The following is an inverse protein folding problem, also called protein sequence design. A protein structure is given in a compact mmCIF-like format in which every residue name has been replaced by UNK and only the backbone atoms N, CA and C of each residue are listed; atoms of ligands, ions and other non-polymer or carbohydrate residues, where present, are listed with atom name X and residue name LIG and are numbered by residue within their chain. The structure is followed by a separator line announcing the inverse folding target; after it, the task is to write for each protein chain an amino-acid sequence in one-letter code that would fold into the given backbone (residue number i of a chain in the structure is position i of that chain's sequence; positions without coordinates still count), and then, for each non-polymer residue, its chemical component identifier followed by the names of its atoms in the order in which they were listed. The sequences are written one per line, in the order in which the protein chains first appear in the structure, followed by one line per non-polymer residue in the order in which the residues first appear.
data_IF_617541206324
#
_entry.id   IF_617541206324
#
_cell.length_a   1.000
_cell.length_b   1.000
_cell.length_c   1.000
_cell.angle_alpha   90.00
_cell.angle_beta   90.00
_cell.angle_gamma   90.00
#
_symmetry.space_group_name_H-M   'P 1'
#
loop_
_entity.id
_entity.type
_entity.pdbx_description
1 polymer ?
#
# COMPACT_ATOMS: atom_id res chain seq x y z
N UNK A 1 1.46 34.07 -1.99
CA UNK A 1 1.39 33.95 -0.57
C UNK A 1 2.08 31.61 -0.82
N UNK A 2 3.00 31.49 -0.24
CA UNK A 2 3.45 30.29 -0.33
C UNK A 2 2.91 28.90 0.92
N UNK A 3 2.46 28.30 0.97
CA UNK A 3 2.36 27.15 1.92
C UNK A 3 3.33 25.90 1.81
N UNK A 4 3.98 25.62 3.22
CA UNK A 4 4.17 23.96 3.38
C UNK A 4 3.06 22.89 2.49
N UNK A 5 3.71 21.91 1.95
CA UNK A 5 3.37 20.98 1.15
C UNK A 5 3.97 19.25 1.90
N UNK A 6 3.07 18.49 2.14
CA UNK A 6 2.91 17.16 2.39
C UNK A 6 3.81 16.13 1.23
N UNK A 7 4.53 14.98 1.55
CA UNK A 7 4.29 14.25 0.09
C UNK A 7 5.93 15.18 -0.81
N UNK A 8 6.51 15.33 -0.29
CA UNK A 8 7.39 16.24 -1.33
C UNK A 8 8.85 15.32 -1.05
N UNK A 9 9.93 15.52 -1.46
CA UNK A 9 11.17 15.13 -1.02
C UNK A 9 11.98 15.97 -2.33
N UNK A 10 13.56 16.15 -1.59
CA UNK A 10 14.93 16.69 -2.38
C UNK A 10 15.91 16.52 -2.01
N UNK A 11 17.01 15.86 -2.89
CA UNK A 11 18.00 15.52 -3.22
C UNK A 11 19.17 15.57 -4.23
N UNK A 12 20.38 15.79 -4.05
CA UNK A 12 21.09 15.93 -5.01
C UNK A 12 21.46 15.18 -6.00
N UNK A 13 21.71 15.46 -7.31
CA UNK A 13 21.33 15.06 -8.34
C UNK A 13 22.77 14.56 -9.02
N UNK A 14 22.78 13.53 -9.29
CA UNK A 14 24.44 12.50 -10.33
C UNK A 14 23.78 12.40 -11.72
N UNK A 15 24.18 12.69 -12.72
CA UNK A 15 24.35 12.06 -14.24
C UNK A 15 24.06 10.64 -14.39
N UNK A 16 23.07 10.06 -14.62
CA UNK A 16 23.56 8.24 -15.09
C UNK A 16 22.86 8.35 -17.00
N UNK A 17 23.91 7.51 -17.12
CA UNK A 17 23.32 7.24 -18.78
C UNK A 17 22.65 5.95 -19.02
N UNK A 18 22.44 5.30 -18.10
CA UNK A 18 21.55 4.32 -17.91
C UNK A 18 20.37 3.92 -18.12
N UNK A 19 19.46 5.73 -17.64
CA UNK A 19 18.25 5.92 -17.20
C UNK A 19 17.37 6.80 -18.66
N UNK A 20 16.65 6.51 -18.91
CA UNK A 20 15.89 7.19 -19.81
C UNK A 20 15.19 8.69 -19.92
N UNK A 21 15.26 9.76 -20.82
CA UNK A 21 14.76 10.69 -20.82
C UNK A 21 13.69 10.71 -19.82
N UNK A 22 12.89 9.72 -19.63
CA UNK A 22 11.94 10.61 -19.17
C UNK A 22 11.53 9.32 -17.95
N UNK A 23 12.55 8.85 -17.24
CA UNK A 23 12.93 8.10 -15.85
C UNK A 23 13.60 9.19 -15.08
N UNK A 24 13.48 8.98 -13.78
CA UNK A 24 14.24 9.47 -12.94
C UNK A 24 14.81 8.04 -11.68
N UNK A 25 15.57 8.16 -11.26
CA UNK A 25 15.96 7.06 -10.30
C UNK A 25 15.58 7.84 -8.80
N UNK A 26 15.11 7.17 -8.00
CA UNK A 26 14.37 7.27 -6.49
C UNK A 26 15.31 6.64 -5.68
N UNK A 27 15.90 6.94 -4.75
CA UNK A 27 16.33 5.98 -3.75
C UNK A 27 15.55 5.24 -2.44
N UNK A 28 15.90 3.96 -2.30
CA UNK A 28 14.79 3.18 -1.80
C UNK A 28 14.71 3.92 -0.29
N UNK A 29 15.47 4.89 0.26
CA UNK A 29 15.22 4.83 1.45
C UNK A 29 14.18 6.23 1.49
N UNK A 30 14.07 7.27 0.17
CA UNK A 30 12.50 8.31 -0.01
C UNK A 30 11.66 6.72 -0.57
N UNK A 31 11.68 6.16 -0.92
CA UNK A 31 10.48 5.14 -1.49
C UNK A 31 10.22 4.30 -0.48
N UNK A 32 10.63 4.11 0.43
CA UNK A 32 9.78 3.66 1.85
C UNK A 32 9.36 4.49 2.22
N UNK A 33 9.33 5.90 2.31
CA UNK A 33 8.58 7.10 2.78
C UNK A 33 7.29 7.28 2.14
N UNK A 34 7.73 7.83 0.87
CA UNK A 34 6.63 8.33 0.39
C UNK A 34 5.28 7.43 -0.25
N UNK A 35 3.90 7.87 0.38
CA UNK A 35 3.19 6.69 -0.13
C UNK A 35 1.85 7.57 -0.92
N UNK A 36 1.22 6.77 -1.70
CA UNK A 36 0.14 7.09 -2.79
C UNK A 36 -0.93 6.35 -2.42
N UNK A 37 -2.33 7.07 -2.38
CA UNK A 37 -3.41 6.50 -2.07
C UNK A 37 -3.87 5.57 -2.91
N UNK A 38 -4.50 4.13 -3.16
CA UNK A 38 -4.87 3.51 -4.37
C UNK A 38 -6.03 2.63 -4.03
N UNK A 39 -7.15 2.74 -4.58
CA UNK A 39 -8.38 2.07 -4.56
C UNK A 39 -8.25 0.65 -4.73
N UNK A 40 -8.25 -0.09 -4.13
CA UNK A 40 -9.02 -1.50 -4.47
C UNK A 40 -9.87 -1.77 -5.41
N UNK A 41 -9.59 -2.45 -6.17
CA UNK A 41 -10.72 -3.23 -7.59
C UNK A 41 -9.81 -4.20 -7.96
N UNK A 42 -11.06 -5.31 -8.27
CA UNK A 42 -10.58 -6.56 -8.75
C UNK A 42 -8.98 -7.25 -9.36
N UNK A 43 -9.04 -5.82 -9.92
CA UNK A 43 -7.87 -6.43 -11.40
C UNK A 43 -6.23 -6.02 -10.26
N UNK A 44 -6.21 -4.89 -9.54
CA UNK A 44 -5.14 -5.11 -8.32
C UNK A 44 -5.26 -5.63 -6.71
N UNK A 45 -6.17 -6.56 -6.52
CA UNK A 45 -6.69 -7.44 -5.16
C UNK A 45 -5.06 -7.94 -5.26
N UNK A 46 -4.88 -9.02 -6.40
CA UNK A 46 -3.59 -9.79 -6.11
C UNK A 46 -2.62 -9.48 -5.56
N UNK A 47 -2.25 -7.97 -6.04
CA UNK A 47 -1.06 -7.35 -5.78
C UNK A 47 -0.90 -6.62 -4.74
N UNK A 48 -2.27 -5.57 -3.99
CA UNK A 48 -2.14 -5.52 -2.95
C UNK A 48 -2.14 -6.29 -1.67
N UNK A 49 -2.59 -7.20 -1.86
CA UNK A 49 -2.52 -8.43 -0.78
C UNK A 49 -0.81 -8.65 -0.55
N UNK A 50 -0.13 -8.68 -1.79
CA UNK A 50 1.40 -9.08 -1.49
C UNK A 50 1.96 -7.92 -0.54
N UNK A 51 1.74 -6.88 -1.34
CA UNK A 51 2.66 -5.52 -0.34
C UNK A 51 1.47 -5.00 0.90
N UNK A 52 0.90 -5.78 1.59
CA UNK A 52 0.42 -5.63 2.94
C UNK A 52 1.41 -6.47 3.57
N UNK A 53 1.49 -8.35 3.18
CA UNK A 53 1.80 -8.81 3.87
C UNK A 53 3.59 -8.65 3.74
N UNK A 54 4.33 -7.90 2.76
CA UNK A 54 5.46 -7.14 2.79
C UNK A 54 5.78 -6.49 4.05
N UNK A 55 5.03 -5.88 4.53
CA UNK A 55 4.94 -4.89 5.58
C UNK A 55 5.85 -3.53 5.18
N UNK A 56 6.54 -2.85 5.88
CA UNK A 56 6.99 -1.14 5.36
C UNK A 56 7.76 -1.42 5.43
N UNK A 57 9.10 -2.42 6.18
CA UNK A 57 9.87 -2.46 5.72
C UNK A 57 11.06 -3.00 3.95
N UNK A 58 9.83 -3.73 3.28
CA UNK A 58 10.36 -3.95 2.04
C UNK A 58 9.62 -3.32 1.03
N UNK A 59 10.27 -2.56 -0.14
CA UNK A 59 9.86 -2.39 -1.32
C UNK A 59 9.55 -3.52 -2.20
N UNK A 60 8.29 -3.17 -3.00
CA UNK A 60 7.40 -2.76 -2.55
C UNK A 60 6.63 -3.20 -1.30
N UNK A 61 6.10 -2.15 -0.63
CA UNK A 61 5.54 -2.57 0.59
C UNK A 61 4.73 -1.23 0.88
N UNK A 62 3.69 -1.59 1.93
CA UNK A 62 2.10 -0.77 2.61
C UNK A 62 2.44 -0.34 3.85
N UNK A 63 1.76 1.11 4.21
CA UNK A 63 2.23 1.63 5.66
C UNK A 63 0.87 1.79 5.79
N UNK A 64 -0.38 1.79 4.94
CA UNK A 64 -1.61 2.07 6.15
C UNK A 64 -2.83 1.64 5.06
N UNK A 65 -3.93 0.85 5.62
CA UNK A 65 -5.26 0.49 5.28
C UNK A 65 -6.01 1.40 5.56
N UNK A 66 -6.75 1.84 5.01
CA UNK A 66 -8.10 3.08 4.93
C UNK A 66 -9.67 1.73 5.10
N UNK A 67 -10.37 1.48 5.83
CA UNK A 67 -11.61 1.04 5.53
C UNK A 67 -12.74 1.94 5.47
N UNK A 68 -13.48 1.86 4.99
CA UNK A 68 -14.80 2.56 4.65
C UNK A 68 -15.69 2.28 5.99
N UNK A 69 -15.55 3.52 6.94
CA UNK A 69 -16.91 3.35 8.00
C UNK A 69 -15.69 2.63 9.54
N UNK A 70 -14.61 2.51 9.07
CA UNK A 70 -13.96 2.05 10.28
C UNK A 70 -12.24 2.32 10.41
N UNK A 71 -12.05 3.43 9.60
CA UNK A 71 -10.90 4.17 10.26
C UNK A 71 -9.70 4.22 9.69
N UNK A 72 -8.44 4.16 9.97
CA UNK A 72 -6.87 3.92 9.56
C UNK A 72 -6.31 3.22 10.39
N UNK A 73 -5.61 1.82 9.54
CA UNK A 73 -5.34 0.63 10.44
C UNK A 73 -3.71 0.77 9.92
N UNK A 74 -2.98 1.67 11.04
CA UNK A 74 -1.47 1.29 10.73
C UNK A 74 -0.66 -0.06 10.70
N UNK A 75 -0.13 -0.44 9.49
CA UNK A 75 0.57 -1.95 9.30
C UNK A 75 1.63 -1.84 9.99
N UNK A 76 2.23 -0.95 10.97
CA UNK A 76 3.55 -1.36 11.31
C UNK A 76 4.23 -2.51 12.23
N UNK A 77 3.16 -3.04 13.08
CA UNK A 77 3.26 -4.55 13.59
C UNK A 77 2.93 -5.70 12.82
N UNK A 78 3.70 -6.89 13.14
CA UNK A 78 3.26 -8.07 12.57
C UNK A 78 1.59 -8.52 12.92
N UNK A 79 1.75 -8.22 14.22
CA UNK A 79 0.27 -8.76 14.50
C UNK A 79 -0.80 -7.82 13.66
N UNK A 80 -0.69 -6.18 13.69
CA UNK A 80 -1.82 -5.84 12.97
C UNK A 80 -1.55 -6.37 11.60
N UNK A 81 -0.53 -6.58 10.88
CA UNK A 81 -0.28 -7.06 9.58
C UNK A 81 -1.49 -8.28 9.31
N UNK A 82 -1.02 -9.21 10.76
CA UNK A 82 -1.85 -10.73 10.14
C UNK A 82 -3.55 -10.61 10.46
N UNK A 83 -3.48 -9.70 11.78
CA UNK A 83 -5.19 -9.50 11.66
C UNK A 83 -5.95 -8.64 10.34
N UNK A 84 -5.23 -7.83 9.35
CA UNK A 84 -6.39 -8.00 8.46
C UNK A 84 -5.90 -8.55 7.60
N UNK A 85 -5.14 -9.62 6.91
CA UNK A 85 -4.94 -11.11 6.20
C UNK A 85 -5.47 -12.13 6.82
N UNK A 86 -5.78 -12.08 8.15
CA UNK A 86 -6.20 -13.10 8.80
C UNK A 86 -8.15 -13.54 9.47
N UNK A 87 -8.89 -12.44 8.33
CA UNK A 87 -10.39 -12.23 8.57
C UNK A 87 -10.89 -12.80 7.69
N UNK A 88 -9.64 -12.87 6.47
CA UNK A 88 -10.32 -13.78 5.19
C UNK A 88 -9.50 -15.08 4.99
N UNK A 89 -8.53 -15.58 5.64
CA UNK A 89 -8.10 -16.92 5.86
C UNK A 89 -9.05 -17.39 6.44
N UNK A 90 -9.79 -17.85 7.22
CA UNK A 90 -10.89 -18.96 8.01
C UNK A 90 -12.31 -18.56 7.22
N UNK A 91 -12.82 -17.71 6.47
CA UNK A 91 -13.92 -18.06 5.78
C UNK A 91 -14.02 -18.40 4.26
N UNK A 92 -12.77 -19.11 3.78
CA UNK A 92 -12.50 -20.01 3.01
C UNK A 92 -12.06 -21.26 4.00
N UNK A 93 -12.52 -21.67 4.74
CA UNK A 93 -12.27 -22.87 5.54
C UNK A 93 -14.00 -23.49 5.90
N UNK A 94 -14.74 -22.49 5.93
CA UNK A 94 -16.17 -22.85 6.30
C UNK A 94 -16.63 -22.20 4.91
N UNK A 95 -17.38 -24.14 4.70
CA UNK A 95 -18.95 -24.00 3.44
C UNK A 95 -19.01 -23.49 2.84
N UNK A 96 -19.45 -23.31 1.22
CA UNK A 96 -20.28 -22.86 0.44
C UNK A 96 -21.57 -22.49 0.68
N UNK A 97 -21.68 -21.54 1.39
CA UNK A 97 -23.60 -20.59 1.33
C UNK A 97 -23.70 -19.55 2.23
N UNK A 98 -23.98 -18.47 1.74
CA UNK A 98 -24.84 -17.58 2.99
C UNK A 98 -24.34 -16.79 3.70
N UNK A 99 -23.76 -15.72 3.14
CA UNK A 99 -24.23 -14.13 3.85
C UNK A 99 -23.55 -13.22 3.31
N UNK A 100 -23.70 -12.11 2.17
CA UNK A 100 -23.06 -10.92 2.36
C UNK A 100 -21.98 -10.88 1.99
N UNK A 101 -21.45 -10.27 0.63
CA UNK A 101 -21.03 -10.32 -0.16
C UNK A 101 -20.86 -8.45 0.07
N UNK A 102 -20.73 -7.90 1.42
CA UNK A 102 -20.92 -6.68 1.97
C UNK A 102 -19.75 -6.26 1.66
N UNK A 103 -19.47 -5.67 0.50
CA UNK A 103 -18.69 -4.24 -0.14
C UNK A 103 -17.26 -4.42 0.55
N UNK A 104 -16.49 -4.73 -0.33
CA UNK A 104 -14.86 -4.59 0.28
C UNK A 104 -14.27 -3.72 -0.78
N UNK A 105 -15.15 -2.39 -0.88
CA UNK A 105 -15.03 -1.19 -1.32
C UNK A 105 -13.89 -0.89 -0.20
N UNK A 106 -12.56 -1.23 0.13
CA UNK A 106 -11.57 -0.94 0.70
C UNK A 106 -10.68 0.28 0.51
N UNK A 107 -10.87 1.31 0.80
CA UNK A 107 -9.71 2.16 0.18
C UNK A 107 -8.44 2.13 0.82
N UNK A 108 -7.95 1.13 0.47
CA UNK A 108 -6.23 1.35 1.24
C UNK A 108 -5.26 2.53 1.06
N UNK A 109 -5.03 2.95 0.97
CA UNK A 109 -3.78 3.82 0.76
C UNK A 109 -2.61 3.39 0.17
N UNK A 110 -2.21 2.26 -1.09
CA UNK A 110 -1.47 1.83 -1.01
C UNK A 110 -0.32 2.60 -1.81
N UNK A 111 0.97 2.00 -1.56
CA UNK A 111 2.32 2.80 -1.91
C UNK A 111 2.68 1.70 -2.75
N UNK A 112 2.10 2.57 -3.98
CA UNK A 112 3.06 2.04 -5.67
C UNK A 112 3.78 2.98 -6.29
N UNK A 113 5.03 2.55 -5.94
CA UNK A 113 6.01 3.20 -6.72
C UNK A 113 5.85 2.59 -8.40
N UNK A 114 5.92 2.95 -9.41
CA UNK A 114 6.13 2.61 -10.62
C UNK A 114 7.73 2.53 -10.63
#
# INVERSE_FOLDING_TARGET
MGKRVDYSGRTVISPDPNVEVDEIVIPEHVAKKITYPGRVTDRNIAELRKTIVNGVEKHPGAFMVEKVGAGNFPLVDSQSRRDFVNPCYNDLAATPATTTATRCNQIGRFKRIK
#
